data_IF_293208582681
#
_entry.id   IF_293208582681
#
_cell.length_a   1.000
_cell.length_b   1.000
_cell.length_c   1.000
_cell.angle_alpha   90.00
_cell.angle_beta   90.00
_cell.angle_gamma   90.00
#
_symmetry.space_group_name_H-M   'P 1'
#
loop_
_entity.id
_entity.type
_entity.pdbx_description
1 polymer ?
#
# COMPACT_ATOMS: atom_id res chain seq x y z
N UNK A 1 -22.75 16.30 17.74
CA UNK A 1 -21.95 14.57 16.19
C UNK A 1 -21.32 14.37 16.60
N UNK A 2 -21.17 12.96 16.84
CA UNK A 2 -20.20 12.21 17.29
C UNK A 2 -19.41 11.68 16.03
N UNK A 3 -17.87 12.22 15.89
CA UNK A 3 -17.36 11.60 14.70
C UNK A 3 -16.73 10.41 15.23
N UNK A 4 -17.22 9.39 14.30
CA UNK A 4 -16.87 7.89 14.37
C UNK A 4 -15.41 7.84 14.31
N UNK A 5 -14.73 7.33 15.38
CA UNK A 5 -13.20 7.16 14.55
C UNK A 5 -13.11 5.39 14.31
N UNK A 6 -13.17 5.95 12.76
CA UNK A 6 -13.17 4.64 12.36
C UNK A 6 -11.16 4.32 11.66
N UNK A 7 -11.14 3.90 12.83
CA UNK A 7 -9.53 2.80 13.36
C UNK A 7 -10.40 1.14 13.78
N UNK A 8 -11.04 0.90 12.69
CA UNK A 8 -10.80 -0.33 12.81
C UNK A 8 -8.96 -0.60 12.63
N UNK A 9 -9.05 -1.07 13.53
CA UNK A 9 -7.33 -1.79 13.31
C UNK A 9 -6.98 -2.70 12.03
N UNK A 10 -6.82 -1.86 11.24
CA UNK A 10 -6.72 -2.47 9.54
C UNK A 10 -5.44 -3.15 9.91
N UNK A 11 -5.17 -4.65 9.76
CA UNK A 11 -4.14 -5.24 9.66
C UNK A 11 -3.44 -5.04 8.81
N UNK A 12 -2.39 -4.52 9.30
CA UNK A 12 -1.20 -3.53 8.66
C UNK A 12 -0.64 -4.71 7.90
N UNK A 13 -0.32 -4.37 6.97
CA UNK A 13 0.20 -5.90 5.59
C UNK A 13 1.64 -5.57 5.59
N UNK A 14 2.33 -6.49 6.32
CA UNK A 14 3.55 -6.65 6.04
C UNK A 14 3.43 -7.64 4.97
N UNK A 15 4.45 -6.85 3.63
CA UNK A 15 5.17 -7.86 2.71
C UNK A 15 6.15 -9.07 2.66
N UNK A 16 7.12 -8.96 4.12
CA UNK A 16 7.92 -9.66 4.26
C UNK A 16 7.06 -11.02 4.79
N UNK A 17 5.78 -10.73 5.52
CA UNK A 17 5.73 -11.72 6.27
C UNK A 17 4.40 -12.83 5.62
N UNK A 18 3.47 -11.77 4.77
CA UNK A 18 2.46 -12.03 4.34
C UNK A 18 2.31 -12.22 2.46
N UNK A 19 3.85 -11.63 1.95
CA UNK A 19 3.79 -11.69 0.39
C UNK A 19 2.94 -11.16 0.06
N UNK A 20 2.24 -11.20 -1.28
CA UNK A 20 1.80 -10.47 -2.04
C UNK A 20 0.01 -9.92 -1.90
N UNK A 21 -0.26 -8.62 -1.98
CA UNK A 21 -0.66 -8.03 -1.68
C UNK A 21 -2.36 -7.63 -2.80
N UNK A 22 -3.40 -8.51 -2.91
CA UNK A 22 -3.99 -8.06 -4.24
C UNK A 22 -5.60 -7.31 -3.61
N UNK A 23 -6.33 -6.69 -4.35
CA UNK A 23 -7.32 -5.69 -4.02
C UNK A 23 -7.90 -4.33 -4.59
N UNK A 24 -9.10 -3.80 -4.15
CA UNK A 24 -9.47 -2.74 -4.42
C UNK A 24 -8.69 -1.62 -3.58
N UNK A 25 -8.25 -0.51 -4.43
CA UNK A 25 -7.73 0.43 -3.83
C UNK A 25 -8.90 1.55 -3.03
N UNK A 26 -9.00 2.15 -1.45
CA UNK A 26 -9.71 2.66 -1.10
C UNK A 26 -9.33 3.70 -0.75
N UNK A 27 -8.10 4.49 -1.16
CA UNK A 27 -7.52 5.58 -0.32
C UNK A 27 -6.05 5.57 0.06
N UNK A 28 -6.00 6.74 0.29
CA UNK A 28 -4.81 6.83 1.33
C UNK A 28 -4.57 8.16 2.56
N UNK A 29 -4.04 7.82 3.67
CA UNK A 29 -4.06 9.16 4.58
C UNK A 29 -2.36 9.66 4.72
N UNK A 30 -2.24 10.61 3.97
CA UNK A 30 -1.04 11.06 3.88
C UNK A 30 -0.19 11.30 5.35
N UNK A 31 1.41 11.33 5.79
CA UNK A 31 1.53 12.09 6.78
C UNK A 31 1.25 11.33 8.02
N UNK A 32 1.01 9.80 8.49
CA UNK A 32 0.26 9.10 9.29
C UNK A 32 2.09 8.65 10.06
N UNK A 33 2.97 8.01 9.41
CA UNK A 33 4.20 7.58 9.94
C UNK A 33 4.87 8.74 10.69
N UNK A 34 5.67 7.79 11.30
CA UNK A 34 7.24 8.91 12.51
C UNK A 34 7.58 9.45 11.31
N UNK A 35 7.52 9.18 10.14
CA UNK A 35 8.81 9.71 9.47
C UNK A 35 7.83 10.66 8.12
N UNK A 36 6.82 10.78 8.20
CA UNK A 36 5.57 11.29 7.53
C UNK A 36 5.60 10.24 6.34
N UNK A 37 5.51 8.87 6.78
CA UNK A 37 4.87 8.02 5.95
C UNK A 37 3.65 7.78 5.38
N UNK A 38 2.99 7.57 3.86
CA UNK A 38 1.86 7.77 3.71
C UNK A 38 1.45 6.32 4.04
N UNK A 39 0.02 6.23 4.68
CA UNK A 39 -0.87 4.88 5.18
C UNK A 39 -1.81 4.87 3.58
N UNK A 40 -1.57 3.88 2.94
CA UNK A 40 -2.48 2.95 2.05
C UNK A 40 -3.19 2.21 2.86
N UNK A 41 -4.62 2.15 2.08
CA UNK A 41 -6.06 1.57 2.35
C UNK A 41 -6.08 0.36 0.70
N UNK A 42 -5.96 -0.84 1.34
CA UNK A 42 -7.12 -2.09 0.60
C UNK A 42 -7.78 -2.87 0.97
N UNK A 43 -9.34 -2.91 -0.29
CA UNK A 43 -10.28 -3.66 0.51
C UNK A 43 -9.81 -5.11 -0.69
N UNK A 44 -9.26 -6.26 0.06
CA UNK A 44 -9.22 -7.82 -0.61
C UNK A 44 -10.94 -8.36 -0.66
N UNK A 45 -10.51 -9.13 -1.92
CA UNK A 45 -11.66 -9.80 -2.39
C UNK A 45 -12.61 -10.36 -1.37
N UNK A 46 -11.91 -11.13 0.17
CA UNK A 46 -13.07 -11.36 1.18
C UNK A 46 -13.78 -10.23 1.71
N UNK A 47 -13.52 -8.86 1.25
CA UNK A 47 -13.94 -7.74 1.79
C UNK A 47 -13.53 -7.23 3.23
N UNK A 48 -12.38 -7.86 3.66
CA UNK A 48 -11.52 -7.21 4.44
C UNK A 48 -10.87 -5.85 3.98
N UNK A 49 -10.63 -4.83 5.01
CA UNK A 49 -9.66 -3.68 4.66
C UNK A 49 -8.57 -4.10 5.22
N UNK A 50 -7.31 -3.59 4.02
CA UNK A 50 -5.88 -4.03 5.04
C UNK A 50 -5.16 -3.02 4.96
N UNK A 51 -4.36 -2.89 5.31
CA UNK A 51 -3.44 -0.88 5.34
C UNK A 51 -2.17 -1.80 5.06
N UNK A 52 -1.38 -0.73 4.36
CA UNK A 52 0.19 -1.12 4.41
C UNK A 52 1.02 0.67 4.16
N UNK A 53 2.15 0.05 4.67
CA UNK A 53 2.90 1.67 4.65
C UNK A 53 3.17 1.91 3.46
N UNK A 54 3.62 2.83 2.86
CA UNK A 54 4.04 3.74 1.53
C UNK A 54 5.60 3.90 1.79
N UNK A 55 6.18 3.79 0.69
CA UNK A 55 7.82 3.38 0.41
C UNK A 55 7.91 4.80 -0.98
N UNK A 56 9.03 5.17 -1.01
CA UNK A 56 9.45 5.69 -2.75
C UNK A 56 8.05 5.78 -3.71
N UNK A 57 9.06 4.11 -3.62
CA UNK A 57 8.25 3.42 -4.97
C UNK A 57 7.22 3.06 -5.21
N UNK A 58 6.29 2.87 -4.13
CA UNK A 58 4.61 2.47 -3.75
C UNK A 58 3.92 4.01 -3.81
N UNK A 59 4.83 5.15 -3.15
CA UNK A 59 3.95 6.28 -3.26
C UNK A 59 3.86 7.21 -4.49
N UNK A 60 5.19 6.79 -5.13
CA UNK A 60 5.06 6.74 -6.95
C UNK A 60 3.87 6.39 -7.84
N UNK A 61 3.54 5.22 -7.66
CA UNK A 61 2.97 4.92 -7.86
C UNK A 61 1.41 5.13 -7.76
N UNK A 62 1.01 5.26 -6.60
CA UNK A 62 -0.46 5.37 -5.68
C UNK A 62 -0.96 6.57 -5.52
N UNK A 63 0.03 7.54 -6.06
CA UNK A 63 -0.38 9.03 -6.02
C UNK A 63 -1.36 9.21 -6.26
N UNK A 64 -1.84 8.95 -7.62
CA UNK A 64 -2.45 9.77 -8.99
C UNK A 64 -3.49 8.51 -8.89
N UNK A 65 -3.90 7.10 -8.28
CA UNK A 65 -4.22 6.19 -8.39
C UNK A 65 -6.29 6.41 -7.88
N UNK A 66 -6.85 6.31 -8.70
CA UNK A 66 -8.80 6.80 -8.37
C UNK A 66 -8.77 5.42 -7.26
N UNK A 67 -9.46 6.04 -6.41
CA UNK A 67 -10.67 5.08 -5.56
C UNK A 67 -11.60 3.88 -6.65
N UNK A 68 -11.40 2.81 -6.35
CA UNK A 68 -11.91 1.69 -6.69
C UNK A 68 -11.24 1.29 -7.84
N UNK A 69 -9.63 1.83 -8.24
CA UNK A 69 -8.75 1.03 -9.12
C UNK A 69 -8.46 -0.62 -8.18
N UNK A 70 -8.41 -1.60 -9.00
CA UNK A 70 -7.94 -2.82 -9.06
C UNK A 70 -6.19 -2.91 -8.77
N UNK A 71 -5.71 -3.60 -7.99
CA UNK A 71 -4.31 -3.11 -7.64
C UNK A 71 -3.56 -4.67 -7.36
N UNK A 72 -2.82 -4.97 -7.87
CA UNK A 72 -1.95 -6.11 -7.38
C UNK A 72 -0.45 -5.78 -7.23
N UNK A 73 0.02 -5.79 -5.82
CA UNK A 73 1.23 -5.89 -5.35
C UNK A 73 2.76 -6.95 -4.60
N UNK A 74 3.07 -7.19 -5.75
CA UNK A 74 4.09 -8.09 -5.88
C UNK A 74 4.98 -7.64 -5.07
N UNK A 75 5.65 -8.98 -4.01
CA UNK A 75 7.05 -8.44 -3.15
C UNK A 75 8.10 -9.30 -4.09
N UNK A 76 8.88 -8.68 -4.85
CA UNK A 76 9.83 -9.38 -4.95
C UNK A 76 11.24 -9.89 -4.37
N UNK A 77 11.18 -9.07 -3.29
CA UNK A 77 12.42 -9.40 -1.89
C UNK A 77 12.96 -8.07 -1.98
N UNK A 78 14.36 -8.18 -1.42
CA UNK A 78 15.12 -7.05 -1.15
C UNK A 78 16.34 -6.64 -2.29
N UNK A 79 16.63 -5.79 -2.58
CA UNK A 79 17.27 -5.38 -3.72
C UNK A 79 18.52 -4.46 -3.73
N UNK A 80 19.53 -4.43 -3.72
CA UNK A 80 20.39 -2.89 -3.35
C UNK A 80 20.52 -2.52 -4.55
N UNK A 81 20.21 -1.19 -4.04
CA UNK A 81 20.35 0.13 -4.92
C UNK A 81 21.88 0.17 -5.16
N UNK A 82 22.63 0.11 -6.41
CA UNK A 82 23.33 0.39 -7.31
C UNK A 82 24.32 2.17 -7.03
N UNK A 83 23.08 3.00 -7.03
CA UNK A 83 23.43 4.50 -6.47
C UNK A 83 23.98 4.20 -5.05
N UNK A 84 23.38 3.99 -4.16
CA UNK A 84 23.30 4.09 -2.51
C UNK A 84 24.13 3.13 -2.02
N UNK A 85 24.18 2.11 -2.08
CA UNK A 85 24.79 0.28 -1.52
C UNK A 85 23.68 0.09 -0.50
N UNK A 86 22.50 0.80 -0.70
CA UNK A 86 21.28 0.32 0.36
C UNK A 86 20.56 -0.47 0.06
N UNK A 87 20.04 -1.14 0.77
CA UNK A 87 19.16 -2.14 0.40
C UNK A 87 17.40 -2.28 0.64
N UNK A 88 16.74 -1.74 -0.45
CA UNK A 88 15.00 -1.41 -0.18
C UNK A 88 14.36 -2.56 -1.04
N UNK A 89 12.96 -2.69 -0.22
CA UNK A 89 12.53 -3.08 -0.65
C UNK A 89 11.86 -3.06 -2.55
N UNK A 90 11.48 -4.21 -3.14
CA UNK A 90 11.45 -4.44 -4.36
C UNK A 90 9.85 -4.66 -4.70
N UNK A 91 9.26 -4.00 -5.71
CA UNK A 91 7.67 -4.63 -6.05
C UNK A 91 7.31 -4.62 -7.36
N UNK A 92 6.27 -5.09 -7.56
CA UNK A 92 6.03 -5.20 -8.73
C UNK A 92 4.40 -4.57 -8.87
N UNK A 93 3.91 -3.74 -9.67
CA UNK A 93 2.56 -3.30 -9.01
C UNK A 93 1.80 -3.36 -10.48
N UNK A 94 0.85 -3.87 -10.63
CA UNK A 94 0.22 -4.01 -11.33
C UNK A 94 -1.61 -3.23 -11.08
N UNK A 95 -2.06 -2.50 -12.46
CA UNK A 95 -3.11 -1.94 -11.80
C UNK A 95 -4.07 -2.24 -13.34
N UNK A 96 -5.42 -2.15 -12.56
CA UNK A 96 -6.41 -2.34 -13.46
C UNK A 96 -7.76 -1.62 -13.60
N UNK A 97 -8.29 -0.46 -14.61
CA UNK A 97 -9.16 0.38 -14.55
C UNK A 97 -10.24 -0.25 -14.73
N UNK A 98 -11.35 0.17 -14.35
CA UNK A 98 -12.43 -0.34 -14.91
C UNK A 98 -13.03 0.97 -15.49
N UNK A 99 -13.01 0.67 -17.06
CA UNK A 99 -13.32 1.75 -18.06
C UNK A 99 -15.26 1.13 -17.98
#
# INVERSE_FOLDING_TARGET
MAWKKLIKKSDIWNFEENGDLEGEYVGVKENQGKNGSNMYFVKKEDGKEVSFWGNTLLDNHLKEMAVGTKLQIKFLGFVMSEKTGREYKNFEIETWEND
#
